data_IF_262609936298
#
_entry.id   IF_262609936298
#
_cell.length_a   1.000
_cell.length_b   1.000
_cell.length_c   1.000
_cell.angle_alpha   90.00
_cell.angle_beta   90.00
_cell.angle_gamma   90.00
#
_symmetry.space_group_name_H-M   'P 1'
#
loop_
_entity.id
_entity.type
_entity.pdbx_description
1 polymer ?
#
# COMPACT_ATOMS: atom_id res chain seq x y z
N UNK A 1 -19.69 -38.53 -2.10
CA UNK A 1 -19.17 -37.28 -1.54
C UNK A 1 -17.95 -36.66 -1.41
N UNK A 2 -16.96 -37.48 -0.94
CA UNK A 2 -15.30 -37.21 -0.36
C UNK A 2 -14.60 -37.40 -1.77
N UNK A 3 -14.80 -38.19 -2.77
CA UNK A 3 -13.96 -38.54 -3.74
C UNK A 3 -14.44 -37.40 -4.59
N UNK A 4 -15.96 -36.34 -4.87
CA UNK A 4 -15.95 -35.53 -5.88
C UNK A 4 -15.24 -34.56 -5.23
N UNK A 5 -15.05 -34.26 -4.01
CA UNK A 5 -14.58 -33.39 -2.88
C UNK A 5 -12.98 -32.99 -3.26
N UNK A 6 -12.56 -34.25 -3.63
CA UNK A 6 -10.92 -34.34 -3.68
C UNK A 6 -10.55 -34.15 -5.07
N UNK A 7 -11.48 -34.60 -5.81
CA UNK A 7 -11.34 -34.57 -8.03
C UNK A 7 -11.28 -32.95 -7.79
N UNK A 8 -12.30 -32.04 -7.47
CA UNK A 8 -12.44 -30.03 -7.17
C UNK A 8 -11.66 -29.85 -6.61
N UNK A 9 -10.62 -30.14 -5.49
CA UNK A 9 -9.74 -29.87 -4.80
C UNK A 9 -8.28 -29.62 -5.92
N UNK A 10 -8.00 -30.88 -6.73
CA UNK A 10 -7.07 -31.58 -6.94
C UNK A 10 -7.05 -30.50 -8.31
N UNK A 11 -8.06 -30.19 -8.83
CA UNK A 11 -8.31 -29.46 -10.06
C UNK A 11 -7.12 -27.82 -10.29
N UNK A 12 -6.70 -28.14 -11.71
CA UNK A 12 -5.85 -27.12 -11.54
C UNK A 12 -5.82 -25.46 -11.54
N UNK A 13 -5.78 -24.28 -11.45
CA UNK A 13 -5.83 -23.11 -11.19
C UNK A 13 -4.66 -22.44 -11.20
N UNK A 14 -5.08 -21.34 -12.07
CA UNK A 14 -3.84 -20.53 -11.97
C UNK A 14 -3.45 -19.44 -11.19
N UNK A 15 -2.32 -19.11 -11.06
CA UNK A 15 -1.75 -18.30 -10.27
C UNK A 15 -0.51 -17.43 -10.79
N UNK A 16 -1.02 -16.17 -10.03
CA UNK A 16 0.13 -15.27 -11.45
C UNK A 16 0.97 -14.72 -9.88
N UNK A 17 2.36 -14.17 -10.51
CA UNK A 17 3.71 -13.82 -9.76
C UNK A 17 4.43 -13.23 -10.08
N UNK A 18 4.87 -11.74 -10.32
CA UNK A 18 5.17 -10.67 -10.49
C UNK A 18 7.04 -10.62 -9.96
N UNK A 19 7.57 -10.80 -11.53
CA UNK A 19 9.15 -11.16 -11.04
C UNK A 19 9.65 -10.03 -12.11
N UNK A 20 10.58 -9.10 -11.46
CA UNK A 20 10.77 -8.35 -12.32
C UNK A 20 10.00 -7.43 -12.90
N UNK A 21 9.38 -6.99 -12.54
CA UNK A 21 7.91 -6.13 -13.20
C UNK A 21 6.82 -7.08 -14.16
N UNK A 22 7.43 -8.49 -14.64
CA UNK A 22 7.15 -9.02 -15.08
C UNK A 22 6.11 -10.04 -14.77
N UNK A 23 4.67 -10.14 -15.46
CA UNK A 23 3.69 -11.28 -14.80
C UNK A 23 4.45 -12.66 -15.33
N UNK A 24 3.96 -13.80 -14.44
CA UNK A 24 4.47 -15.23 -14.98
C UNK A 24 3.08 -15.70 -14.29
N UNK A 25 2.63 -16.66 -15.18
CA UNK A 25 1.50 -17.55 -14.69
C UNK A 25 2.01 -19.11 -14.78
N UNK A 26 1.42 -19.44 -14.05
CA UNK A 26 2.10 -21.23 -13.28
C UNK A 26 0.49 -21.59 -13.05
N UNK A 27 0.81 -23.21 -12.74
CA UNK A 27 -0.42 -23.53 -12.56
C UNK A 27 -0.73 -24.62 -11.31
N UNK A 28 -1.09 -24.40 -9.94
CA UNK A 28 -1.57 -24.96 -8.87
C UNK A 28 -3.03 -25.46 -8.59
N UNK A 29 -2.84 -26.64 -7.80
CA UNK A 29 -4.12 -27.11 -7.89
C UNK A 29 -4.61 -26.24 -6.67
N UNK A 30 -6.14 -26.47 -6.83
CA UNK A 30 -7.02 -25.67 -6.01
C UNK A 30 -6.94 -25.82 -4.01
N UNK A 31 -6.69 -26.67 -3.64
CA UNK A 31 -6.53 -26.88 -2.41
C UNK A 31 -5.11 -26.17 -2.00
N UNK A 32 -4.29 -25.92 -2.62
CA UNK A 32 -3.02 -25.22 -2.56
C UNK A 32 -3.09 -23.51 -2.91
N UNK A 33 -3.82 -23.28 -4.13
CA UNK A 33 -4.76 -22.36 -3.83
C UNK A 33 -4.97 -21.73 -2.69
N UNK A 34 -6.32 -22.38 -1.89
CA UNK A 34 -6.78 -22.08 -0.57
C UNK A 34 -5.68 -22.30 0.56
N UNK A 35 -5.18 -23.04 0.67
CA UNK A 35 -4.09 -22.83 1.67
C UNK A 35 -3.17 -21.63 1.44
N UNK A 36 -2.36 -21.33 0.72
CA UNK A 36 -1.88 -20.05 0.54
C UNK A 36 -3.03 -18.85 1.04
N UNK A 37 -4.10 -18.79 0.27
CA UNK A 37 -5.13 -17.63 0.29
C UNK A 37 -5.11 -17.81 2.16
N UNK A 38 -5.48 -18.84 2.60
CA UNK A 38 -5.61 -18.98 3.91
C UNK A 38 -4.63 -18.69 5.16
N UNK A 39 -3.16 -19.28 4.63
CA UNK A 39 -2.01 -19.25 5.28
C UNK A 39 -1.72 -17.61 5.58
N UNK A 40 -2.04 -16.81 4.13
CA UNK A 40 -1.26 -15.45 4.05
C UNK A 40 -2.02 -14.50 4.68
N UNK A 41 -4.19 -15.00 4.48
CA UNK A 41 -4.90 -13.94 5.94
C UNK A 41 -4.79 -14.02 6.93
N UNK A 42 -3.68 -15.40 7.82
CA UNK A 42 -3.46 -15.74 9.13
C UNK A 42 -2.19 -14.81 9.44
N UNK A 43 -1.05 -14.80 8.37
CA UNK A 43 0.10 -13.85 8.54
C UNK A 43 -0.55 -12.15 8.83
N UNK A 44 -1.18 -11.88 7.90
CA UNK A 44 -1.35 -10.78 7.59
C UNK A 44 -2.42 -10.25 8.66
N UNK A 45 -2.92 -10.81 9.55
CA UNK A 45 -3.89 -10.78 10.86
C UNK A 45 -2.93 -10.47 12.03
N UNK A 46 -2.01 -11.88 12.24
CA UNK A 46 -0.72 -11.49 12.73
C UNK A 46 -0.27 -10.84 13.01
N UNK A 47 0.69 -10.34 12.42
CA UNK A 47 1.34 -9.18 12.23
C UNK A 47 0.43 -7.53 12.42
N UNK A 48 -0.73 -7.73 11.84
CA UNK A 48 -1.17 -6.11 11.52
C UNK A 48 -1.52 -5.95 13.35
N UNK A 49 -1.94 -7.31 13.98
CA UNK A 49 -2.74 -7.03 15.36
C UNK A 49 -1.84 -7.32 16.34
N UNK A 50 -0.43 -7.39 16.01
CA UNK A 50 1.06 -7.32 16.84
C UNK A 50 1.52 -5.35 16.99
N UNK A 51 1.14 -5.02 15.86
CA UNK A 51 1.72 -3.73 15.53
C UNK A 51 0.74 -2.60 15.60
N UNK A 52 -0.60 -3.14 15.91
CA UNK A 52 -1.47 -2.27 16.46
C UNK A 52 -2.11 -2.37 17.45
N UNK A 53 -1.73 -3.15 18.72
CA UNK A 53 -2.29 -3.80 19.68
C UNK A 53 -2.07 -2.30 20.51
N UNK A 54 -1.54 -1.41 20.60
CA UNK A 54 -1.25 -0.43 21.38
C UNK A 54 -2.21 1.53 20.53
N UNK A 55 -2.48 1.14 19.23
CA UNK A 55 -3.30 1.81 18.76
C UNK A 55 -4.51 2.31 19.12
N UNK A 56 -4.70 3.53 18.86
CA UNK A 56 -5.98 4.11 19.72
C UNK A 56 -7.56 4.45 18.95
N UNK A 57 -6.94 5.03 17.61
CA UNK A 57 -7.85 5.40 16.38
C UNK A 57 -6.76 4.89 15.59
N UNK A 58 -7.75 4.83 14.29
CA UNK A 58 -6.94 4.72 12.64
C UNK A 58 -5.81 5.59 12.22
N UNK A 59 -6.05 7.10 12.98
CA UNK A 59 -4.41 7.31 12.66
C UNK A 59 -3.18 6.75 13.02
N UNK A 60 -3.36 6.56 14.23
CA UNK A 60 -2.27 5.76 15.10
C UNK A 60 -2.06 4.22 14.36
N UNK A 61 -3.05 3.99 13.81
CA UNK A 61 -2.79 2.37 13.20
C UNK A 61 -2.07 2.22 11.79
N UNK A 62 -2.40 3.36 11.16
CA UNK A 62 -1.67 4.09 9.77
C UNK A 62 -0.22 4.36 9.92
N UNK A 63 0.02 5.42 11.26
CA UNK A 63 1.76 5.62 11.54
C UNK A 63 2.39 4.33 12.08
N UNK A 64 2.00 3.33 12.91
CA UNK A 64 2.46 2.45 13.21
C UNK A 64 2.89 1.23 12.53
N UNK A 65 1.86 1.23 11.25
CA UNK A 65 2.22 0.54 10.33
C UNK A 65 3.51 0.81 9.51
N UNK A 66 3.18 1.75 8.71
CA UNK A 66 4.15 2.78 8.14
C UNK A 66 5.76 2.88 9.66
N UNK A 67 5.95 2.98 10.66
CA UNK A 67 6.92 3.02 11.57
C UNK A 67 7.20 1.47 11.01
N UNK A 68 6.74 0.76 11.63
CA UNK A 68 7.10 -0.69 11.45
C UNK A 68 7.82 -1.06 9.89
N UNK A 69 6.93 -0.72 9.11
CA UNK A 69 7.72 -0.88 7.60
C UNK A 69 8.71 0.03 7.36
N UNK A 70 9.29 1.18 8.09
CA UNK A 70 10.31 1.91 7.68
C UNK A 70 11.69 1.11 8.83
N UNK A 71 11.25 0.10 9.58
CA UNK A 71 12.02 -0.13 10.61
C UNK A 71 12.63 -1.33 10.07
N UNK A 72 11.54 -1.91 9.22
CA UNK A 72 11.31 -3.66 9.19
C UNK A 72 11.73 -3.98 7.57
N UNK A 73 10.82 -3.31 6.78
CA UNK A 73 11.93 -3.52 5.04
C UNK A 73 12.59 -2.28 4.80
N UNK A 74 13.69 -2.67 4.31
CA UNK A 74 15.03 -2.67 3.49
C UNK A 74 14.89 -1.50 2.07
N UNK A 75 14.95 -1.22 1.44
CA UNK A 75 14.90 -0.26 0.04
C UNK A 75 15.80 -1.20 -0.87
N UNK A 76 15.38 -1.86 -1.69
CA UNK A 76 16.00 -2.75 -2.55
C UNK A 76 17.27 -2.36 -3.06
N UNK A 77 18.35 -2.39 -2.80
CA UNK A 77 19.73 -1.90 -3.79
C UNK A 77 19.69 -1.64 -5.15
N UNK A 78 20.16 -1.01 -5.86
CA UNK A 78 20.22 -0.67 -7.37
C UNK A 78 20.84 -1.56 -7.90
N UNK A 79 19.95 -2.24 -8.83
CA UNK A 79 20.89 -3.17 -10.01
C UNK A 79 20.71 -4.77 -9.00
N UNK A 80 19.51 -4.97 -8.07
CA UNK A 80 19.46 -6.46 -7.80
C UNK A 80 17.90 -6.50 -7.97
N UNK A 81 17.61 -7.85 -8.76
CA UNK A 81 16.14 -8.67 -9.42
C UNK A 81 15.29 -8.32 -8.41
N UNK A 82 14.25 -8.06 -8.56
CA UNK A 82 13.09 -8.18 -7.77
C UNK A 82 12.38 -9.54 -8.23
N UNK A 83 12.63 -10.28 -6.80
CA UNK A 83 11.56 -11.39 -6.92
C UNK A 83 10.51 -11.34 -6.08
N UNK A 84 9.35 -11.77 -6.68
CA UNK A 84 7.73 -11.89 -6.41
C UNK A 84 8.03 -10.97 -5.28
N UNK A 85 6.89 -10.08 -6.29
CA UNK A 85 6.08 -8.90 -5.51
C UNK A 85 4.88 -9.01 -4.21
N UNK A 86 4.60 -10.09 -4.18
CA UNK A 86 3.52 -10.70 -3.34
C UNK A 86 4.21 -9.95 -1.74
N UNK A 87 3.07 -9.58 -1.02
CA UNK A 87 3.06 -8.72 0.17
C UNK A 87 3.72 -9.58 1.87
N UNK A 88 3.62 -11.10 1.28
CA UNK A 88 4.18 -12.00 2.54
C UNK A 88 5.23 -11.84 2.24
N UNK A 89 5.68 -12.07 0.92
CA UNK A 89 7.78 -12.72 0.41
C UNK A 89 7.77 -10.99 0.68
N UNK A 90 7.44 -9.76 0.91
CA UNK A 90 8.06 -8.92 1.13
C UNK A 90 8.48 -8.65 2.49
N UNK A 91 7.75 -8.57 3.40
CA UNK A 91 7.71 -8.72 4.84
C UNK A 91 8.67 -10.16 5.16
N UNK A 92 8.73 -11.10 4.44
CA UNK A 92 9.71 -12.49 5.26
C UNK A 92 11.18 -12.07 4.69
N UNK A 93 11.25 -11.54 3.06
CA UNK A 93 12.68 -11.16 2.95
C UNK A 93 13.18 -9.59 3.53
N UNK A 94 12.01 -8.75 3.94
CA UNK A 94 12.63 -7.59 4.55
C UNK A 94 13.00 -6.38 3.26
N UNK A 95 12.70 -6.77 2.12
CA UNK A 95 13.33 -5.92 0.92
C UNK A 95 12.39 -5.70 0.17
N UNK A 96 11.93 -4.57 -0.12
CA UNK A 96 10.95 -3.80 -1.77
C UNK A 96 11.27 -3.01 -2.06
N UNK A 97 10.80 -2.55 -3.32
CA UNK A 97 10.65 -1.64 -4.30
C UNK A 97 9.67 -0.60 -3.70
N UNK A 98 9.56 0.68 -4.31
CA UNK A 98 8.35 2.15 -3.78
C UNK A 98 7.23 1.05 -4.40
N UNK A 99 6.88 0.32 -5.48
CA UNK A 99 5.60 0.17 -5.54
C UNK A 99 5.05 -0.98 -4.41
N UNK A 100 6.20 -1.37 -3.86
CA UNK A 100 5.96 -2.92 -3.12
C UNK A 100 5.57 -2.49 -1.42
N UNK A 101 6.03 -1.14 -1.64
CA UNK A 101 6.40 -0.17 -0.25
C UNK A 101 4.49 0.06 -0.39
N UNK A 102 3.99 0.42 -0.74
CA UNK A 102 2.39 1.20 -1.57
C UNK A 102 2.06 -0.19 -1.05
N UNK A 103 2.10 -1.09 -1.83
CA UNK A 103 1.26 -2.34 -1.83
C UNK A 103 1.16 -3.12 -0.59
N UNK A 104 1.93 -3.15 0.05
CA UNK A 104 2.58 -3.71 1.67
C UNK A 104 1.60 -2.90 2.27
N UNK A 105 1.54 -1.42 2.27
CA UNK A 105 0.86 -0.68 3.64
C UNK A 105 -0.44 -0.99 2.69
N UNK A 106 -0.94 -0.65 1.61
CA UNK A 106 -2.55 -0.75 1.66
C UNK A 106 -2.96 -2.32 2.04
N UNK A 107 -2.47 -2.91 1.93
CA UNK A 107 -2.53 -4.63 2.42
C UNK A 107 -2.66 -4.82 3.66
N UNK A 108 -2.23 -3.90 4.75
CA UNK A 108 -2.15 -4.32 5.70
C UNK A 108 -2.62 -3.17 6.88
N UNK A 109 -2.77 -2.03 6.14
CA UNK A 109 -4.15 -1.09 6.90
C UNK A 109 -5.51 -1.47 6.41
N UNK A 110 -5.72 -2.54 5.02
CA UNK A 110 -7.34 -3.44 4.98
C UNK A 110 -7.35 -4.05 6.12
N UNK A 111 -6.52 -5.17 6.64
CA UNK A 111 -6.10 -6.20 7.63
C UNK A 111 -5.96 -5.29 9.13
N UNK A 112 -6.22 -4.18 8.86
CA UNK A 112 -6.40 -3.43 10.60
C UNK A 112 -7.53 -2.45 10.61
N UNK A 113 -8.48 -2.68 9.19
CA UNK A 113 -9.59 -2.12 9.20
C UNK A 113 -10.12 -0.81 8.40
N UNK A 114 -8.58 -0.27 8.32
CA UNK A 114 -9.03 1.03 7.13
C UNK A 114 -8.79 0.72 5.83
N UNK A 115 -9.63 1.62 5.35
CA UNK A 115 -9.52 1.04 3.92
C UNK A 115 -8.64 2.14 3.46
N UNK A 116 -7.89 1.12 2.33
CA UNK A 116 -6.92 1.59 1.79
C UNK A 116 -6.25 1.22 0.28
N UNK A 117 -5.77 1.61 -0.35
CA UNK A 117 -5.40 0.94 -2.19
C UNK A 117 -4.13 1.72 -2.27
N UNK A 118 -2.65 1.03 -3.27
CA UNK A 118 -2.31 1.69 -3.79
C UNK A 118 -2.30 2.33 -5.00
N UNK A 119 -1.71 3.39 -5.27
CA UNK A 119 -2.08 4.34 -6.53
C UNK A 119 -0.90 4.65 -7.18
N UNK A 120 -0.41 4.75 -8.39
CA UNK A 120 0.34 4.84 -9.15
C UNK A 120 0.49 6.25 -9.65
N UNK A 121 1.61 7.05 -9.90
CA UNK A 121 1.94 8.04 -10.64
C UNK A 121 1.48 7.44 -12.42
N UNK A 122 0.61 8.39 -13.14
CA UNK A 122 0.59 7.93 -14.73
C UNK A 122 1.53 7.79 -15.19
N UNK A 123 2.55 8.33 -15.77
CA UNK A 123 3.56 7.98 -16.07
C UNK A 123 4.83 7.01 -15.56
N UNK A 124 4.60 6.78 -14.18
CA UNK A 124 5.49 5.85 -13.52
C UNK A 124 5.32 5.12 -12.80
N UNK A 125 4.82 3.66 -13.17
CA UNK A 125 3.94 2.34 -12.46
C UNK A 125 5.29 2.17 -11.32
N UNK A 126 6.21 2.66 -11.23
CA UNK A 126 7.56 2.04 -10.08
C UNK A 126 6.90 2.95 -8.56
N UNK A 127 6.89 4.21 -9.23
CA UNK A 127 6.81 5.23 -7.73
C UNK A 127 4.93 5.19 -7.80
N UNK A 128 4.76 4.98 -6.23
CA UNK A 128 3.62 4.28 -5.68
C UNK A 128 3.53 5.02 -4.56
N UNK A 129 1.84 5.27 -4.05
CA UNK A 129 1.72 6.03 -2.83
C UNK A 129 0.49 5.20 -2.22
N UNK A 130 0.51 5.10 -1.06
CA UNK A 130 -0.99 4.63 -0.79
C UNK A 130 -1.89 5.52 -0.03
N UNK A 131 -3.30 5.25 -0.70
CA UNK A 131 -4.41 6.28 -0.39
C UNK A 131 -4.94 5.67 0.66
N UNK A 132 -5.67 6.37 1.73
CA UNK A 132 -5.81 5.49 2.94
C UNK A 132 -7.25 5.82 3.52
N UNK A 133 -8.33 5.82 4.53
CA UNK A 133 -9.55 6.70 4.12
C UNK A 133 -9.17 6.80 6.08
N UNK A 134 -9.66 7.83 7.03
CA UNK A 134 -9.81 7.89 8.42
C UNK A 134 -10.80 9.38 8.12
N UNK A 135 -11.97 9.04 9.49
CA UNK A 135 -12.19 10.11 9.85
C UNK A 135 -13.24 10.24 8.43
N UNK A 136 -14.10 9.60 7.26
CA UNK A 136 -14.36 10.19 6.29
C UNK A 136 -13.79 10.50 5.37
N UNK A 137 -12.40 11.19 5.59
CA UNK A 137 -11.73 11.66 4.02
C UNK A 137 -10.73 10.86 4.14
N UNK A 138 -9.88 10.67 2.63
CA UNK A 138 -9.08 10.40 1.76
C UNK A 138 -8.17 10.67 2.03
N UNK A 139 -6.75 10.44 2.80
CA UNK A 139 -5.78 10.97 2.84
C UNK A 139 -4.27 10.18 1.88
N UNK A 140 -3.24 10.88 1.79
CA UNK A 140 -1.85 9.67 1.13
C UNK A 140 -0.65 9.42 2.11
N UNK A 141 -0.22 8.64 2.04
CA UNK A 141 1.28 8.83 2.59
C UNK A 141 2.08 7.81 1.72
N UNK A 142 2.94 8.12 1.85
CA UNK A 142 4.17 7.57 0.79
C UNK A 142 4.88 6.52 1.54
N UNK A 143 5.07 5.55 1.82
CA UNK A 143 5.54 4.18 2.72
C UNK A 143 6.89 3.89 2.38
N UNK A 144 7.15 4.45 1.14
CA UNK A 144 8.91 3.97 0.83
C UNK A 144 9.99 5.31 1.49
N UNK A 145 9.41 6.45 1.31
CA UNK A 145 10.24 7.33 1.99
C UNK A 145 9.27 7.56 3.41
N UNK A 146 8.54 6.88 4.11
CA UNK A 146 7.79 7.29 4.99
C UNK A 146 7.04 8.37 5.45
N UNK A 147 6.77 9.54 4.36
CA UNK A 147 6.36 10.52 4.68
C UNK A 147 4.75 10.67 4.66
N UNK A 148 4.04 11.17 5.42
CA UNK A 148 2.81 11.74 5.76
C UNK A 148 2.94 13.43 5.32
N UNK A 149 1.32 13.69 4.95
CA UNK A 149 1.41 15.30 4.72
C UNK A 149 0.05 16.21 5.37
N UNK A 150 0.77 16.82 6.14
CA UNK A 150 -0.22 17.39 6.54
C UNK A 150 -1.07 18.86 6.57
N UNK A 151 -1.93 19.23 6.87
CA UNK A 151 -2.58 20.53 6.46
C UNK A 151 -2.23 21.99 7.09
N UNK A 152 -2.58 23.17 6.77
CA UNK A 152 -2.38 23.85 7.72
C UNK A 152 -2.69 23.89 9.23
N UNK A 153 -3.23 22.99 9.75
CA UNK A 153 -3.55 22.78 10.73
C UNK A 153 -3.20 21.54 12.08
N UNK A 154 -2.00 21.13 11.22
CA UNK A 154 -1.09 20.17 11.68
C UNK A 154 -2.03 19.06 11.67
N UNK A 155 -3.23 18.83 10.74
CA UNK A 155 -3.86 17.54 10.46
C UNK A 155 -3.40 17.13 9.50
N UNK A 156 -3.63 15.63 9.35
CA UNK A 156 -3.76 14.70 7.65
C UNK A 156 -4.07 15.37 6.51
N UNK A 157 -3.84 16.14 5.75
CA UNK A 157 -4.36 16.44 4.62
C UNK A 157 -5.06 15.56 4.30
N UNK A 158 -6.42 15.47 3.60
CA UNK A 158 -6.98 15.07 2.55
C UNK A 158 -6.73 15.35 1.01
N UNK A 159 -6.71 14.41 0.21
CA UNK A 159 -6.69 14.30 -1.41
C UNK A 159 -7.43 15.89 -1.64
N UNK A 160 -8.44 16.28 -1.02
CA UNK A 160 -8.49 17.33 -1.87
C UNK A 160 -8.11 18.55 -1.47
N UNK A 161 -7.62 18.55 -0.13
CA UNK A 161 -6.72 19.46 0.31
C UNK A 161 -5.14 19.73 -0.30
N UNK A 162 -4.35 18.39 -0.41
CA UNK A 162 -3.59 18.09 -0.93
C UNK A 162 -3.25 18.96 -2.40
N UNK A 163 -4.24 19.31 -3.27
CA UNK A 163 -4.32 19.38 -4.31
C UNK A 163 -4.16 21.00 -4.60
N UNK A 164 -4.65 21.83 -3.23
CA UNK A 164 -4.78 22.62 -3.22
C UNK A 164 -3.35 23.66 -2.34
N UNK A 165 -2.50 22.68 -1.45
CA UNK A 165 -1.61 22.58 -0.92
C UNK A 165 -0.46 23.45 -1.04
N UNK A 166 -0.27 24.75 -0.62
CA UNK A 166 1.12 25.33 -0.65
C UNK A 166 2.02 24.52 -0.25
N UNK A 167 3.06 23.85 -1.18
CA UNK A 167 3.44 23.02 -0.60
C UNK A 167 5.04 23.83 -0.21
N UNK A 168 5.64 24.72 -0.68
CA UNK A 168 6.18 25.71 0.14
C UNK A 168 6.37 25.72 1.49
N UNK A 169 5.16 26.02 2.28
CA UNK A 169 5.05 26.58 3.50
C UNK A 169 3.82 24.86 3.67
N UNK A 170 4.34 23.90 2.97
CA UNK A 170 3.81 22.39 3.54
C UNK A 170 4.97 21.26 4.33
N UNK A 171 3.43 20.97 4.87
CA UNK A 171 4.42 20.49 6.08
C UNK A 171 4.43 18.74 5.79
N UNK A 172 5.83 18.31 5.33
CA UNK A 172 5.90 16.92 4.93
C UNK A 172 6.40 16.40 6.34
N UNK A 173 5.90 15.46 6.93
CA UNK A 173 5.95 14.78 8.63
C UNK A 173 6.70 13.34 7.74
N UNK A 174 7.78 12.54 8.48
CA UNK A 174 8.48 11.86 8.42
C UNK A 174 7.99 10.82 9.87
N UNK A 175 7.46 9.53 9.03
CA UNK A 175 6.16 8.79 10.14
C UNK A 175 7.22 7.80 11.10
N UNK A 176 8.18 7.97 10.89
CA UNK A 176 9.13 7.33 12.23
C UNK A 176 9.33 8.14 13.55
N UNK A 177 9.50 9.42 13.52
CA UNK A 177 9.25 10.20 14.31
C UNK A 177 8.69 11.75 14.86
N UNK A 178 7.64 11.50 13.13
CA UNK A 178 6.71 12.95 13.04
C UNK A 178 6.92 14.20 13.46
N UNK A 179 8.75 14.20 12.96
CA UNK A 179 8.83 15.54 12.02
C UNK A 179 8.97 16.14 11.49
N UNK A 180 9.67 17.46 10.85
CA UNK A 180 9.14 18.11 9.29
C UNK A 180 10.38 18.09 8.78
N UNK A 181 9.92 17.84 7.62
CA UNK A 181 11.14 17.03 6.91
C UNK A 181 11.98 18.87 6.44
N UNK A 182 12.92 19.04 6.68
CA UNK A 182 13.75 20.10 6.18
C UNK A 182 14.69 19.91 5.66
N UNK A 183 15.42 20.72 4.42
CA UNK A 183 16.38 20.97 3.39
C UNK A 183 17.82 20.02 4.07
N UNK A 184 18.12 20.01 5.46
CA UNK A 184 19.51 19.47 6.09
C UNK A 184 19.19 17.99 5.72
N UNK A 185 17.54 17.67 6.17
CA UNK A 185 17.60 16.29 6.03
C UNK A 185 17.06 15.60 5.07
N UNK A 186 17.04 16.21 3.48
CA UNK A 186 16.75 15.83 2.17
C UNK A 186 17.39 14.71 1.94
N UNK A 187 18.90 14.58 2.30
CA UNK A 187 19.82 13.54 1.53
C UNK A 187 19.70 12.32 2.31
N UNK A 188 19.37 12.10 3.59
CA UNK A 188 19.20 11.39 4.40
C UNK A 188 17.66 10.78 4.37
N UNK A 189 16.61 10.94 3.63
CA UNK A 189 15.46 10.56 3.70
C UNK A 189 15.20 10.41 2.43
N UNK A 190 15.23 10.90 1.31
CA UNK A 190 15.11 10.36 0.12
C UNK A 190 16.52 9.80 -1.13
N UNK A 191 17.66 10.13 -0.12
CA UNK A 191 18.98 9.46 -1.11
C UNK A 191 19.82 10.98 -1.76
N UNK A 192 20.07 10.48 -2.96
CA UNK A 192 20.51 10.98 -4.48
C UNK A 192 19.38 11.27 -5.48
N UNK A 193 18.12 10.72 -4.79
CA UNK A 193 16.72 11.25 -6.04
C UNK A 193 16.11 12.74 -5.88
N UNK A 194 16.56 13.25 -5.25
CA UNK A 194 16.59 14.87 -4.63
C UNK A 194 17.72 15.88 -4.14
N UNK A 195 18.42 16.72 -4.99
CA UNK A 195 19.13 17.48 -4.54
C UNK A 195 19.14 18.51 -3.49
N UNK A 196 17.08 18.63 -3.35
CA UNK A 196 16.92 19.84 -2.79
C UNK A 196 15.41 19.68 -2.04
N UNK A 197 14.87 21.17 -1.60
CA UNK A 197 13.82 21.05 -1.12
C UNK A 197 11.95 21.11 -2.43
N UNK A 198 13.14 21.90 -3.67
CA UNK A 198 12.29 22.19 -4.55
C UNK A 198 12.07 20.85 -5.08
N UNK A 199 12.89 20.22 -5.34
CA UNK A 199 12.83 18.90 -6.47
C UNK A 199 11.56 18.39 -5.81
N UNK A 200 12.03 18.00 -4.14
CA UNK A 200 10.87 17.18 -3.75
C UNK A 200 9.66 17.44 -3.58
N UNK A 201 9.18 19.23 -3.76
CA UNK A 201 8.00 19.79 -3.70
C UNK A 201 7.53 19.87 -5.16
N UNK A 202 8.48 19.94 -5.92
CA UNK A 202 8.13 19.45 -7.33
C UNK A 202 6.99 18.35 -7.94
N UNK A 203 7.95 17.27 -7.40
CA UNK A 203 7.74 15.67 -7.31
C UNK A 203 6.60 15.23 -7.04
N UNK A 204 6.05 15.76 -5.53
CA UNK A 204 4.77 15.57 -4.53
C UNK A 204 3.79 16.74 -5.58
N UNK A 205 3.89 17.47 -5.93
CA UNK A 205 3.11 18.90 -6.75
C UNK A 205 2.36 17.80 -7.53
N UNK A 206 3.40 17.36 -9.06
CA UNK A 206 3.35 16.68 -9.84
C UNK A 206 2.23 14.87 -9.21
N UNK A 207 2.37 14.67 -8.55
CA UNK A 207 1.89 12.99 -7.87
C UNK A 207 0.36 13.32 -7.81
N UNK A 208 0.23 14.37 -6.53
CA UNK A 208 -1.24 15.16 -6.31
C UNK A 208 -2.07 15.89 -7.45
N UNK A 209 -1.57 16.16 -7.96
CA UNK A 209 -2.28 16.54 -9.54
C UNK A 209 -2.76 15.03 -10.33
N UNK A 210 -2.05 14.14 -9.85
CA UNK A 210 -2.47 12.96 -10.57
C UNK A 210 -3.50 12.20 -9.68
N UNK A 211 -3.92 12.30 -8.53
CA UNK A 211 -4.34 11.83 -7.65
C UNK A 211 -5.75 11.43 -8.01
N UNK A 212 -6.27 10.52 -8.00
CA UNK A 212 -8.17 10.89 -8.32
C UNK A 212 -9.07 11.40 -7.29
N UNK A 213 -9.71 12.14 -8.46
CA UNK A 213 -10.77 12.73 -7.58
C UNK A 213 -11.41 12.38 -6.51
N UNK A 214 -12.39 12.79 -5.55
CA UNK A 214 -13.45 12.66 -4.43
C UNK A 214 -14.51 11.97 -5.16
N UNK A 215 -14.51 12.86 -6.20
CA UNK A 215 -15.89 11.99 -7.19
C UNK A 215 -15.91 10.79 -7.94
N UNK A 216 -14.88 10.48 -8.44
CA UNK A 216 -13.52 9.16 -8.86
C UNK A 216 -13.71 8.09 -7.43
N UNK A 217 -13.54 8.75 -6.52
CA UNK A 217 -13.07 7.51 -5.31
C UNK A 217 -14.38 7.36 -4.82
N UNK A 218 -15.78 8.26 -4.48
CA UNK A 218 -17.03 8.12 -4.07
C UNK A 218 -17.37 7.06 -4.56
N UNK A 219 -17.67 6.77 -6.54
CA UNK A 219 -18.03 6.63 -7.28
C UNK A 219 -17.56 5.10 -7.85
N UNK A 220 -16.14 5.18 -7.77
CA UNK A 220 -15.49 3.76 -7.95
C UNK A 220 -15.60 2.64 -7.00
N UNK A 221 -15.50 1.40 -6.95
CA UNK A 221 -15.31 0.87 -5.72
C UNK A 221 -14.08 0.74 -5.66
N UNK A 222 -13.12 0.49 -3.86
CA UNK A 222 -11.85 0.72 -3.96
C UNK A 222 -11.00 -0.17 -4.97
N UNK A 223 -11.93 -1.47 -5.46
CA UNK A 223 -11.36 -2.10 -6.51
C UNK A 223 -11.00 -1.81 -7.59
N UNK A 224 -11.65 -0.73 -8.40
CA UNK A 224 -11.71 -0.23 -9.62
C UNK A 224 -10.35 0.76 -9.58
N UNK A 225 -10.28 1.23 -8.39
CA UNK A 225 -9.23 2.46 -8.12
C UNK A 225 -8.05 1.66 -7.60
N UNK A 226 -8.00 0.79 -7.24
CA UNK A 226 -6.75 -0.38 -6.39
C UNK A 226 -5.98 -1.27 -7.60
N UNK A 227 -6.94 -1.52 -8.55
CA UNK A 227 -6.61 -2.10 -9.42
C UNK A 227 -5.57 -3.86 -9.06
N UNK A 228 -4.36 -4.03 -8.64
CA UNK A 228 -3.40 -4.98 -8.19
C UNK A 228 -2.99 -4.95 -6.84
N UNK A 229 -3.74 -4.06 -5.90
CA UNK A 229 -3.04 -3.95 -4.32
C UNK A 229 -4.41 -5.23 -4.26
N UNK A 230 -5.67 -5.21 -4.41
CA UNK A 230 -7.01 -6.10 -3.98
C UNK A 230 -6.55 -7.59 -4.55
N UNK A 231 -5.66 -7.98 -5.64
CA UNK A 231 -5.57 -9.26 -6.33
C UNK A 231 -4.49 -10.00 -4.97
N UNK A 232 -3.99 -9.13 -4.22
CA UNK A 232 -2.93 -9.70 -3.41
C UNK A 232 -3.31 -9.90 -1.83
N UNK A 233 -4.47 -9.06 -1.49
CA UNK A 233 -5.33 -8.82 -0.40
C UNK A 233 -6.21 -9.91 -0.15
N UNK A 234 -6.44 -11.32 0.48
CA UNK A 234 -7.28 -12.18 0.66
C UNK A 234 -8.44 -11.77 1.44
N UNK A 235 -8.64 -10.60 1.94
CA UNK A 235 -9.70 -10.06 2.56
C UNK A 235 -10.33 -8.87 1.65
N UNK A 236 -9.49 -8.19 1.60
CA UNK A 236 -10.38 -7.22 0.21
C UNK A 236 -11.17 -7.97 -1.29
N UNK A 237 -10.16 -9.57 -1.43
CA UNK A 237 -10.78 -10.57 -2.31
C UNK A 237 -11.81 -10.56 -2.02
N UNK A 238 -12.12 -11.62 -1.04
CA UNK A 238 -13.17 -12.13 -0.41
C UNK A 238 -14.66 -11.16 -0.09
N UNK A 239 -14.13 -9.96 0.29
CA UNK A 239 -15.23 -9.07 0.48
C UNK A 239 -15.86 -8.55 -1.03
N UNK A 240 -14.77 -8.78 -2.40
CA UNK A 240 -15.37 -8.30 -3.34
C UNK A 240 -16.03 -9.39 -4.16
N UNK A 241 -15.59 -10.55 -3.96
CA UNK A 241 -16.50 -12.02 -4.42
C UNK A 241 -18.21 -11.66 -3.84
N UNK A 242 -17.83 -11.44 -2.59
CA UNK A 242 -19.29 -11.30 -1.61
C UNK A 242 -19.90 -9.95 -1.99
N UNK A 243 -19.29 -8.69 -2.68
CA UNK A 243 -20.15 -7.47 -2.92
C UNK A 243 -20.83 -8.13 -4.47
N UNK A 244 -19.88 -8.46 -5.38
CA UNK A 244 -20.49 -9.01 -6.66
C UNK A 244 -21.47 -9.59 -7.00
N UNK A 245 -21.64 -11.00 -5.55
CA UNK A 245 -22.45 -12.14 -5.60
C UNK A 245 -23.70 -11.40 -4.83
N UNK A 246 -23.63 -10.55 -3.66
CA UNK A 246 -24.95 -10.16 -3.22
C UNK A 246 -26.05 -9.11 -3.90
N UNK A 247 -25.14 -8.27 -4.64
CA UNK A 247 -25.84 -7.22 -5.40
C UNK A 247 -27.23 -8.03 -6.21
N UNK A 248 -27.69 -8.42 -6.02
CA UNK A 248 -28.83 -8.86 -6.68
C UNK A 248 -30.30 -8.10 -6.26
#
# INVERSE_FOLDING_TARGET
MTAVIFIVLSKDTTQYTAVNYRVIEYKIPLYLKLFNFYGRHLNYSFVVNRITQNSKNDIEKVLDISKWMQNNIRKIPKGVDVVDSHPLTIIDRRLGTEDQFSDLLSVLLVYAGVDAFMWFHEDNYKEGVTIFKVNGKWSVIDPYYGIVFLNNDNRHASITELKNLDLNNGLFMHSLNYERIKSDNIRLIFGNKFNDKDGVIKYYTSMFDNLPTKNKINNSSVFELGGRSYTQSPLSRLKFIIYNYLEF
#
